data_IF_540958486067
#
_entry.id   IF_540958486067
#
_cell.length_a   1.000
_cell.length_b   1.000
_cell.length_c   1.000
_cell.angle_alpha   90.00
_cell.angle_beta   90.00
_cell.angle_gamma   90.00
#
_symmetry.space_group_name_H-M   'P 1'
#
loop_
_entity.id
_entity.type
_entity.pdbx_description
1 polymer ?
#
# COMPACT_ATOMS: atom_id res chain seq x y z
N UNK A 1 -16.25 9.14 48.45
CA UNK A 1 -15.52 9.42 47.63
C UNK A 1 -15.27 8.83 46.07
N UNK A 2 -15.51 9.78 44.80
CA UNK A 2 -14.83 9.06 43.68
C UNK A 2 -13.71 9.23 43.32
N UNK A 3 -13.16 7.59 43.45
CA UNK A 3 -11.40 7.74 42.71
C UNK A 3 -11.47 8.34 41.44
N UNK A 4 -10.43 9.54 41.25
CA UNK A 4 -10.71 9.88 39.97
C UNK A 4 -9.26 9.29 39.62
N UNK A 5 -9.33 8.17 38.52
CA UNK A 5 -8.00 8.56 37.55
C UNK A 5 -7.06 9.03 36.54
N UNK A 6 -6.25 10.05 36.98
CA UNK A 6 -5.89 10.81 36.39
C UNK A 6 -5.37 10.48 35.14
N UNK A 7 -5.98 10.80 33.86
CA UNK A 7 -5.35 10.63 32.59
C UNK A 7 -4.09 11.35 32.07
N UNK A 8 -3.10 10.99 32.21
CA UNK A 8 -1.84 11.69 32.03
C UNK A 8 -2.16 12.20 30.19
N UNK A 9 -2.08 14.00 30.13
CA UNK A 9 -2.25 14.32 29.33
C UNK A 9 -1.57 13.78 28.13
N UNK A 10 -1.32 13.20 26.95
CA UNK A 10 -0.38 12.86 25.87
C UNK A 10 0.77 13.75 25.42
N UNK A 11 1.59 13.91 25.86
CA UNK A 11 2.50 14.31 25.84
C UNK A 11 2.86 14.52 23.90
N UNK A 12 3.15 15.63 23.49
CA UNK A 12 3.42 15.54 22.10
C UNK A 12 4.64 14.88 21.55
N UNK A 13 5.55 14.75 23.08
CA UNK A 13 6.69 14.14 22.96
C UNK A 13 6.52 12.44 22.89
N UNK A 14 5.37 12.04 23.43
CA UNK A 14 5.08 10.84 22.99
C UNK A 14 4.91 9.59 21.74
N UNK A 15 5.13 10.64 20.67
CA UNK A 15 5.62 9.85 19.60
C UNK A 15 7.34 9.18 19.78
N UNK A 16 7.19 8.30 20.01
CA UNK A 16 8.74 7.83 20.55
C UNK A 16 9.71 8.04 19.10
N UNK A 17 9.16 8.14 18.30
CA UNK A 17 10.56 8.43 16.96
C UNK A 17 10.41 9.99 16.47
N UNK A 18 11.30 10.51 16.33
CA UNK A 18 10.73 12.32 16.08
C UNK A 18 10.55 12.36 14.66
N UNK A 19 9.39 13.10 14.81
CA UNK A 19 8.02 13.29 13.98
C UNK A 19 8.34 14.98 13.51
N UNK A 20 8.25 15.30 12.19
CA UNK A 20 7.84 16.95 11.82
C UNK A 20 7.02 16.78 11.08
N UNK A 21 6.14 17.75 10.97
CA UNK A 21 4.50 18.27 10.42
C UNK A 21 4.87 18.97 9.54
N UNK A 22 3.85 18.57 8.46
CA UNK A 22 3.92 19.81 6.97
C UNK A 22 2.41 19.37 6.73
N UNK A 23 1.83 20.54 5.55
CA UNK A 23 0.75 20.91 5.19
C UNK A 23 0.16 19.73 4.58
N UNK A 24 0.92 19.00 4.06
CA UNK A 24 1.03 17.55 2.98
C UNK A 24 2.67 16.59 3.43
N UNK A 25 2.08 15.84 2.95
CA UNK A 25 3.36 14.64 2.57
C UNK A 25 4.26 14.88 1.65
N UNK A 26 4.21 15.50 1.03
CA UNK A 26 4.71 15.50 -0.11
C UNK A 26 5.59 17.07 0.12
N UNK A 27 5.34 17.73 0.75
CA UNK A 27 6.45 18.83 1.33
C UNK A 27 7.36 18.51 2.57
N UNK A 28 6.88 17.22 3.07
CA UNK A 28 8.20 16.69 4.31
C UNK A 28 8.79 16.13 3.16
N UNK A 29 8.45 14.95 1.96
CA UNK A 29 9.50 14.27 1.40
C UNK A 29 10.53 15.50 0.83
N UNK A 30 9.64 16.23 -0.04
CA UNK A 30 10.40 17.64 -0.71
C UNK A 30 11.54 18.34 0.21
N UNK A 31 11.10 18.52 1.20
CA UNK A 31 11.90 18.98 2.65
C UNK A 31 13.28 18.23 3.27
N UNK A 32 12.56 16.49 3.30
CA UNK A 32 14.23 15.72 3.19
C UNK A 32 15.18 15.53 2.00
N UNK A 33 14.38 15.24 0.79
CA UNK A 33 15.30 14.87 -0.23
C UNK A 33 16.02 16.37 -0.71
N UNK A 34 16.18 17.79 -0.38
CA UNK A 34 16.27 19.27 -0.58
C UNK A 34 17.65 18.64 0.72
N UNK A 35 17.81 18.09 1.26
CA UNK A 35 18.95 18.27 2.11
C UNK A 35 20.27 17.41 2.10
N UNK A 36 21.50 17.94 2.24
CA UNK A 36 22.40 18.20 1.43
C UNK A 36 22.86 16.20 2.11
N UNK A 37 22.79 15.78 2.69
CA UNK A 37 23.13 14.91 4.25
C UNK A 37 22.64 13.96 3.80
N UNK A 38 21.22 13.82 3.08
CA UNK A 38 20.66 12.56 2.13
C UNK A 38 21.59 12.08 1.43
N UNK A 39 22.79 12.80 -0.02
CA UNK A 39 23.19 12.63 -0.87
C UNK A 39 25.00 12.39 -0.83
N UNK A 40 25.37 11.83 -1.95
CA UNK A 40 26.91 11.18 -1.64
C UNK A 40 27.38 11.30 -2.71
N UNK A 41 27.49 12.40 -3.48
CA UNK A 41 27.25 12.88 -4.50
C UNK A 41 26.75 14.23 -5.30
N UNK A 42 27.29 14.68 -6.29
CA UNK A 42 26.62 15.53 -6.79
C UNK A 42 25.78 14.89 -7.91
N UNK A 43 25.73 13.66 -8.37
CA UNK A 43 24.58 12.98 -8.94
C UNK A 43 23.56 12.38 -7.58
N UNK A 44 22.26 13.32 -7.83
CA UNK A 44 21.27 12.72 -6.39
C UNK A 44 20.07 11.61 -7.44
N UNK A 45 20.87 10.13 -7.38
CA UNK A 45 20.10 9.30 -7.35
C UNK A 45 19.01 8.91 -6.52
N UNK A 46 17.72 8.60 -7.19
CA UNK A 46 16.41 7.75 -6.28
C UNK A 46 15.92 6.24 -7.03
N UNK A 47 15.90 5.61 -6.20
CA UNK A 47 14.97 4.21 -7.15
C UNK A 47 13.84 4.23 -6.11
N UNK A 48 12.63 4.02 -7.26
CA UNK A 48 11.18 4.46 -7.05
C UNK A 48 10.47 3.14 -7.57
N UNK A 49 9.54 2.46 -6.88
CA UNK A 49 8.95 1.69 -7.13
C UNK A 49 8.13 2.30 -8.56
N UNK A 50 7.48 0.74 -9.72
CA UNK A 50 6.87 1.01 -10.75
C UNK A 50 5.76 1.36 -11.00
N UNK A 51 4.99 1.50 -9.62
CA UNK A 51 3.48 2.02 -10.00
C UNK A 51 3.56 3.21 -8.67
N UNK A 52 3.26 4.38 -9.22
CA UNK A 52 3.53 5.47 -9.07
C UNK A 52 1.97 6.47 -9.70
N UNK A 53 1.54 6.77 -8.82
CA UNK A 53 -0.25 7.57 -9.33
C UNK A 53 -0.25 8.96 -9.97
N UNK A 54 -0.55 9.47 -10.56
CA UNK A 54 -0.69 10.65 -11.08
C UNK A 54 -2.11 11.12 -11.27
N UNK A 55 -2.41 12.27 -10.82
CA UNK A 55 -4.22 12.94 -11.24
C UNK A 55 -3.77 14.17 -11.51
N UNK A 56 -4.37 14.82 -12.75
CA UNK A 56 -4.57 16.06 -12.70
C UNK A 56 -4.81 17.23 -11.70
N UNK A 57 -5.90 16.74 -10.60
CA UNK A 57 -5.98 17.72 -9.18
C UNK A 57 -5.10 17.88 -8.24
N UNK A 58 -4.14 16.90 -8.42
CA UNK A 58 -3.02 16.81 -7.19
C UNK A 58 -1.64 16.47 -7.81
N UNK A 59 -1.18 16.00 -8.67
CA UNK A 59 -0.04 15.12 -9.16
C UNK A 59 0.10 14.56 -8.83
N UNK A 60 1.48 13.69 -8.34
CA UNK A 60 1.84 12.65 -7.88
C UNK A 60 2.81 13.08 -6.31
N UNK A 61 1.83 12.19 -5.29
CA UNK A 61 2.54 13.01 -4.11
C UNK A 61 4.08 12.69 -4.14
N UNK A 62 4.19 11.31 -4.47
CA UNK A 62 5.76 10.61 -4.52
C UNK A 62 6.61 11.20 -5.78
N UNK A 63 6.16 11.50 -6.95
CA UNK A 63 7.32 11.97 -7.47
C UNK A 63 7.09 13.62 -8.16
N UNK A 64 6.33 14.29 -7.80
CA UNK A 64 6.57 15.93 -8.26
C UNK A 64 7.84 16.17 -7.38
N UNK A 65 7.84 15.91 -5.97
CA UNK A 65 9.29 16.37 -4.67
C UNK A 65 10.52 15.68 -5.93
N UNK A 66 10.46 14.67 -6.86
CA UNK A 66 11.48 14.18 -7.58
C UNK A 66 11.98 15.09 -8.57
N UNK A 67 10.79 15.54 -8.85
CA UNK A 67 10.74 16.39 -10.63
C UNK A 67 11.21 17.70 -9.91
N UNK A 68 10.53 18.44 -8.99
CA UNK A 68 11.35 19.65 -8.87
C UNK A 68 12.47 19.94 -8.46
N UNK A 69 12.92 19.03 -7.90
CA UNK A 69 14.50 19.29 -7.06
C UNK A 69 15.31 18.30 -8.23
N UNK A 70 14.89 18.10 -9.02
CA UNK A 70 15.66 17.90 -10.71
C UNK A 70 16.50 16.45 -10.28
N UNK A 71 15.75 15.60 -9.49
CA UNK A 71 16.51 14.08 -9.04
C UNK A 71 16.48 13.07 -10.57
N UNK A 72 17.45 12.45 -10.16
CA UNK A 72 17.59 11.16 -11.35
C UNK A 72 16.94 10.16 -10.91
N UNK A 73 15.66 9.49 -11.03
CA UNK A 73 14.88 8.73 -10.77
C UNK A 73 15.30 7.22 -11.45
N UNK A 74 15.45 6.00 -11.00
CA UNK A 74 15.72 4.77 -11.32
C UNK A 74 14.52 3.97 -11.02
N UNK A 75 13.56 3.15 -12.00
CA UNK A 75 12.57 1.85 -11.28
C UNK A 75 12.84 0.99 -10.85
N UNK A 76 12.19 0.21 -9.99
CA UNK A 76 12.02 -1.28 -9.75
C UNK A 76 11.05 -1.85 -10.12
N UNK A 77 10.90 -3.33 -10.73
CA UNK A 77 9.40 -4.16 -10.60
C UNK A 77 8.53 -4.51 -9.24
N UNK A 78 7.69 -4.07 -9.50
CA UNK A 78 6.64 -4.96 -8.53
C UNK A 78 5.93 -5.86 -9.48
N UNK A 79 5.86 -7.30 -8.37
CA UNK A 79 4.74 -8.24 -8.87
C UNK A 79 3.46 -7.46 -9.11
N UNK A 80 2.34 -8.74 -9.83
CA UNK A 80 0.97 -8.00 -9.83
C UNK A 80 -0.27 -7.82 -8.69
N UNK A 81 0.24 -7.98 -7.31
CA UNK A 81 -0.24 -7.74 -6.38
C UNK A 81 0.38 -6.40 -5.53
N UNK A 82 1.65 -6.03 -5.99
CA UNK A 82 2.31 -4.92 -5.75
C UNK A 82 3.37 -5.18 -4.66
N UNK A 83 3.89 -6.52 -4.70
CA UNK A 83 4.43 -6.66 -3.82
C UNK A 83 5.90 -6.33 -4.60
N UNK A 84 7.12 -5.62 -3.62
CA UNK A 84 8.23 -5.52 -4.14
C UNK A 84 9.13 -6.69 -4.94
N UNK A 85 9.48 -6.70 -6.37
CA UNK A 85 10.48 -7.82 -6.87
C UNK A 85 11.69 -7.79 -6.27
N UNK A 86 11.89 -8.34 -5.16
CA UNK A 86 13.44 -8.11 -4.64
C UNK A 86 14.90 -8.50 -5.73
N UNK A 87 14.12 -9.27 -6.80
CA UNK A 87 15.47 -9.54 -7.41
C UNK A 87 15.23 -8.00 -8.74
N UNK A 88 14.46 -7.99 -9.20
CA UNK A 88 14.46 -6.42 -9.98
C UNK A 88 15.21 -5.21 -8.94
N UNK A 89 14.70 -5.09 -7.64
CA UNK A 89 15.20 -4.26 -6.84
C UNK A 89 16.70 -4.57 -7.02
N UNK A 90 17.52 -5.41 -6.64
CA UNK A 90 19.02 -6.11 -6.17
C UNK A 90 19.53 -5.81 -7.54
N UNK A 91 19.25 -6.32 -8.66
CA UNK A 91 19.41 -5.92 -10.30
C UNK A 91 20.03 -4.25 -10.20
N UNK A 92 19.04 -3.56 -9.83
CA UNK A 92 18.95 -2.30 -10.05
C UNK A 92 20.10 -1.74 -8.97
N UNK A 93 19.98 -1.89 -7.15
CA UNK A 93 21.01 -1.37 -6.88
C UNK A 93 22.27 -2.33 -7.45
N UNK A 94 22.67 -3.16 -8.04
CA UNK A 94 24.02 -3.79 -8.90
C UNK A 94 24.68 -2.65 -9.89
N UNK A 95 23.12 -2.18 -10.54
CA UNK A 95 23.75 -1.51 -11.62
C UNK A 95 24.75 -0.07 -11.53
N UNK A 96 23.88 0.38 -10.39
CA UNK A 96 24.78 1.79 -9.87
C UNK A 96 24.22 1.86 -8.99
N UNK A 97 24.91 3.47 -8.15
CA UNK A 97 24.33 3.16 -6.71
C UNK A 97 23.48 4.60 -6.88
N UNK A 98 22.51 4.15 -6.07
CA UNK A 98 21.36 4.94 -5.60
C UNK A 98 21.59 5.78 -4.10
N UNK A 99 21.51 6.80 -3.71
CA UNK A 99 21.41 7.61 -2.49
C UNK A 99 19.97 6.91 -1.84
N UNK A 100 19.01 7.29 -2.19
CA UNK A 100 17.90 6.56 -1.81
C UNK A 100 16.69 5.45 -2.57
N UNK A 101 16.66 4.66 -1.71
CA UNK A 101 15.30 3.74 -2.23
C UNK A 101 13.93 4.02 -1.16
N UNK A 102 12.37 4.33 -2.19
CA UNK A 102 11.60 4.22 -1.79
C UNK A 102 10.81 3.10 -1.69
N UNK A 103 10.04 3.09 -0.79
CA UNK A 103 9.15 1.40 -0.71
C UNK A 103 7.55 2.32 -0.33
N UNK A 104 6.51 1.53 -0.89
CA UNK A 104 5.07 2.31 -0.81
C UNK A 104 4.61 0.92 -0.56
N UNK A 105 3.97 1.72 1.28
CA UNK A 105 2.69 0.17 1.70
C UNK A 105 1.37 0.18 0.95
N UNK A 106 1.43 -0.13 -0.17
CA UNK A 106 0.08 0.21 -1.05
C UNK A 106 -1.09 -0.29 0.03
N UNK A 107 -1.82 0.89 -0.08
CA UNK A 107 -3.50 1.02 0.38
C UNK A 107 -3.43 -0.05 1.61
N UNK A 108 -2.31 0.42 2.74
CA UNK A 108 -2.24 -0.13 4.23
C UNK A 108 -1.86 -1.56 4.12
N UNK A 109 -1.29 -2.19 3.32
CA UNK A 109 -1.00 -3.23 3.36
C UNK A 109 1.10 -2.94 3.55
N UNK A 110 1.43 -3.95 4.53
CA UNK A 110 2.73 -3.63 4.72
C UNK A 110 3.44 -4.69 3.57
N UNK A 111 4.59 -4.04 2.99
CA UNK A 111 5.12 -4.59 2.16
C UNK A 111 6.73 -5.88 2.76
N UNK A 112 6.01 -6.88 2.39
CA UNK A 112 6.15 -8.50 3.07
C UNK A 112 7.87 -8.62 2.88
N UNK A 113 8.26 -8.01 1.87
CA UNK A 113 9.71 -8.49 1.82
C UNK A 113 10.93 -7.10 2.58
N UNK A 114 10.20 -6.06 3.07
CA UNK A 114 10.73 -4.74 3.69
C UNK A 114 12.17 -4.86 4.47
N UNK A 115 12.54 -6.20 5.70
CA UNK A 115 13.41 -6.64 6.34
C UNK A 115 14.32 -7.05 5.41
N UNK A 116 13.98 -7.76 3.88
CA UNK A 116 15.03 -7.92 2.46
C UNK A 116 15.65 -6.71 2.08
N UNK A 117 14.72 -5.82 2.05
CA UNK A 117 15.11 -4.79 1.15
C UNK A 117 15.65 -3.50 2.32
N UNK A 118 15.99 -3.70 3.68
CA UNK A 118 16.27 -3.40 4.52
C UNK A 118 18.00 -3.60 4.29
N UNK A 119 18.11 -4.89 4.02
CA UNK A 119 19.30 -5.69 4.02
C UNK A 119 20.27 -4.96 3.15
N UNK A 120 19.22 -5.27 1.91
CA UNK A 120 20.24 -4.31 0.30
C UNK A 120 20.34 -2.99 0.62
N UNK A 121 18.75 -2.43 1.10
CA UNK A 121 20.13 -0.71 1.26
C UNK A 121 20.80 -0.71 2.15
N UNK A 122 21.17 -1.54 3.27
CA UNK A 122 22.35 -1.06 4.58
C UNK A 122 23.22 -1.87 3.50
N UNK A 123 23.25 -2.38 2.15
CA UNK A 123 24.70 -3.25 2.25
C UNK A 123 25.04 -2.37 0.95
N UNK A 124 24.13 -1.31 0.11
CA UNK A 124 24.63 -0.22 -0.59
C UNK A 124 24.92 0.98 -0.29
N UNK A 125 24.33 1.25 1.24
CA UNK A 125 24.65 2.42 1.80
C UNK A 125 23.47 2.98 1.28
N UNK A 126 22.11 2.82 1.20
CA UNK A 126 21.34 3.86 0.35
C UNK A 126 20.17 4.31 1.50
N UNK A 127 19.64 4.97 1.89
CA UNK A 127 18.82 5.74 2.40
C UNK A 127 17.45 5.12 2.22
N UNK A 128 17.04 4.24 3.07
CA UNK A 128 15.40 3.62 2.95
C UNK A 128 14.46 4.88 3.52
N UNK A 129 13.38 5.21 2.30
CA UNK A 129 12.29 5.88 2.37
C UNK A 129 11.04 4.76 2.98
N UNK A 130 10.11 4.58 3.79
CA UNK A 130 8.65 4.18 3.71
C UNK A 130 7.90 5.10 3.52
N UNK A 131 7.16 4.77 2.09
CA UNK A 131 5.71 5.79 2.48
C UNK A 131 4.66 5.20 2.97
N UNK A 132 4.39 5.16 4.22
CA UNK A 132 3.25 5.17 4.47
C UNK A 132 1.69 6.20 4.36
N UNK A 133 1.75 7.08 3.21
CA UNK A 133 0.74 7.77 2.80
C UNK A 133 -0.57 7.42 3.04
N UNK A 134 -0.55 5.72 2.89
CA UNK A 134 -1.80 5.12 3.34
C UNK A 134 -2.26 4.05 4.29
N UNK A 135 -1.03 3.85 4.64
CA UNK A 135 -0.99 2.74 5.98
C UNK A 135 -0.71 3.09 7.71
N UNK A 136 -0.96 4.72 7.70
CA UNK A 136 -0.88 5.40 8.96
C UNK A 136 -1.64 4.12 10.11
N UNK A 137 -2.60 3.73 9.98
CA UNK A 137 -3.27 2.50 10.54
C UNK A 137 -2.55 0.94 11.00
N UNK A 138 -2.19 1.06 9.48
CA UNK A 138 -0.72 -0.40 10.09
C UNK A 138 0.33 -0.36 10.62
N UNK A 139 0.99 0.97 10.56
CA UNK A 139 1.91 1.27 11.25
C UNK A 139 2.10 1.41 13.10
N UNK A 140 0.13 2.26 13.23
CA UNK A 140 -0.27 2.14 14.69
C UNK A 140 -0.06 0.53 15.34
N UNK A 141 -0.93 -0.17 14.07
CA UNK A 141 -1.05 -2.08 15.10
C UNK A 141 0.51 -2.63 15.17
N UNK A 142 1.78 -1.54 15.10
CA UNK A 142 2.77 -2.32 15.42
C UNK A 142 3.65 -3.38 14.84
N UNK A 143 3.64 -3.68 13.55
CA UNK A 143 3.92 -4.61 12.52
C UNK A 143 5.12 -3.64 12.52
N UNK A 144 6.07 -4.21 10.69
CA UNK A 144 7.49 -3.46 10.86
C UNK A 144 7.13 -1.99 9.97
N UNK A 145 5.91 -1.98 9.08
CA UNK A 145 5.48 -0.50 8.40
C UNK A 145 6.15 0.67 9.38
N UNK A 146 6.67 1.37 8.67
CA UNK A 146 7.02 2.38 9.06
C UNK A 146 8.25 2.45 10.35
N UNK A 147 8.91 1.40 10.47
CA UNK A 147 10.08 1.09 11.73
C UNK A 147 10.67 0.52 11.27
N UNK A 148 11.05 -0.23 9.55
CA UNK A 148 12.39 -0.63 8.74
C UNK A 148 12.97 -0.14 8.89
N UNK A 149 12.50 1.08 7.84
CA UNK A 149 13.58 2.37 6.95
C UNK A 149 14.34 3.49 7.61
N UNK A 150 14.85 4.19 7.46
CA UNK A 150 15.32 5.33 7.79
C UNK A 150 14.62 6.41 8.55
N UNK A 151 13.96 6.46 7.22
CA UNK A 151 12.43 7.38 7.10
C UNK A 151 11.12 6.92 6.89
N UNK A 152 10.17 8.05 7.52
CA UNK A 152 9.31 7.14 7.40
C UNK A 152 8.07 8.47 7.07
N UNK A 153 7.62 8.11 5.64
CA UNK A 153 6.30 9.30 5.54
C UNK A 153 4.99 9.34 5.75
N UNK A 154 3.76 10.20 6.18
CA UNK A 154 2.64 9.74 6.12
C UNK A 154 1.50 10.71 5.43
N UNK A 155 0.87 10.52 4.90
CA UNK A 155 -0.52 11.55 4.67
C UNK A 155 -1.51 11.23 5.31
N UNK A 156 -1.44 11.89 6.59
CA UNK A 156 -2.53 12.19 7.63
C UNK A 156 -3.87 12.49 7.30
N UNK A 157 -4.70 13.66 6.35
CA UNK A 157 -5.25 13.75 5.70
C UNK A 157 -5.85 12.82 4.60
N UNK A 158 -5.01 11.91 4.44
CA UNK A 158 -6.44 10.60 3.65
C UNK A 158 -6.37 9.72 4.85
N UNK A 159 -6.08 9.54 6.21
CA UNK A 159 -6.72 8.41 6.88
C UNK A 159 -7.17 9.02 7.86
N UNK A 160 -6.94 10.57 8.29
CA UNK A 160 -7.55 10.75 9.39
C UNK A 160 -8.60 11.95 9.17
N UNK A 161 -9.78 12.57 9.83
CA UNK A 161 -10.59 13.80 9.48
C UNK A 161 -9.92 14.97 9.81
N UNK A 162 -8.34 15.05 9.28
CA UNK A 162 -7.41 16.51 9.65
C UNK A 162 -8.65 17.73 9.54
N UNK A 163 -8.02 18.88 10.35
CA UNK A 163 -8.40 20.00 10.28
C UNK A 163 -8.13 20.65 8.64
N UNK A 164 -8.59 21.72 7.71
CA UNK A 164 -8.36 21.56 6.22
C UNK A 164 -8.06 20.97 5.80
N UNK A 165 -8.42 19.51 5.45
CA UNK A 165 -7.51 18.82 4.79
C UNK A 165 -6.53 19.09 4.95
N UNK A 166 -5.46 19.24 5.96
CA UNK A 166 -3.91 19.23 6.01
C UNK A 166 -3.51 18.24 6.65
N UNK A 167 -2.20 17.44 6.39
CA UNK A 167 -1.40 16.72 7.28
C UNK A 167 -0.67 15.57 6.60
N UNK A 168 0.81 15.90 6.76
CA UNK A 168 1.74 15.32 6.49
C UNK A 168 2.55 15.40 7.59
N UNK A 169 3.41 14.00 7.84
CA UNK A 169 4.74 13.81 8.51
C UNK A 169 5.35 12.65 7.94
N UNK A 170 6.24 13.32 8.51
CA UNK A 170 8.06 12.54 8.46
C UNK A 170 8.64 11.95 10.01
N UNK A 171 8.94 10.74 9.89
CA UNK A 171 9.51 10.59 11.26
C UNK A 171 10.73 9.85 10.99
N UNK A 172 11.95 10.19 11.63
CA UNK A 172 12.97 9.52 11.75
C UNK A 172 13.81 8.67 12.71
N UNK A 173 14.51 7.33 11.81
CA UNK A 173 15.14 6.53 12.62
C UNK A 173 16.30 7.09 13.87
N UNK A 174 16.84 8.09 12.63
CA UNK A 174 18.20 9.12 13.72
C UNK A 174 18.20 10.12 13.24
N UNK A 175 17.75 11.06 13.87
CA UNK A 175 17.19 12.34 13.26
C UNK A 175 18.49 12.86 13.22
N UNK A 176 19.96 12.64 13.70
CA UNK A 176 21.17 13.41 13.59
C UNK A 176 21.70 13.48 12.44
N UNK A 177 21.43 12.64 11.39
CA UNK A 177 21.53 12.37 9.82
C UNK A 177 21.18 13.72 9.02
N UNK A 178 19.71 13.90 9.28
CA UNK A 178 18.91 14.77 8.85
C UNK A 178 18.84 16.45 9.86
N UNK A 179 19.62 17.20 9.00
CA UNK A 179 19.94 18.34 9.98
C UNK A 179 19.17 19.51 8.89
N UNK A 180 18.31 20.47 9.56
CA UNK A 180 18.06 21.59 8.22
C UNK A 180 16.72 21.64 7.76
N UNK A 181 15.81 20.74 8.37
CA UNK A 181 14.13 20.25 7.98
C UNK A 181 13.71 21.17 8.72
N UNK A 182 13.17 21.80 8.33
CA UNK A 182 11.67 22.74 9.01
C UNK A 182 10.25 22.34 8.91
N UNK A 183 9.91 22.01 10.03
CA UNK A 183 8.22 21.79 10.52
C UNK A 183 7.22 23.03 10.15
N UNK A 184 6.27 22.74 9.72
CA UNK A 184 5.54 23.89 8.87
C UNK A 184 4.17 23.58 10.03
N UNK A 185 3.53 22.82 10.49
CA UNK A 185 2.24 22.50 10.81
C UNK A 185 2.67 22.12 11.98
N UNK A 186 3.46 22.22 13.37
CA UNK A 186 3.55 21.51 14.37
C UNK A 186 2.28 21.20 15.23
N UNK A 187 1.40 22.41 15.32
CA UNK A 187 -0.24 22.01 15.77
C UNK A 187 -0.86 20.42 15.28
N UNK A 188 -0.86 20.00 14.14
CA UNK A 188 -1.05 18.59 14.00
C UNK A 188 -0.73 17.44 14.50
N UNK A 189 0.39 17.56 15.39
CA UNK A 189 0.20 16.40 15.70
C UNK A 189 -0.40 15.86 17.21
N UNK A 190 -1.26 17.35 17.70
CA UNK A 190 -2.26 17.15 18.40
C UNK A 190 -3.70 15.95 18.12
N UNK A 191 -4.01 16.61 17.15
CA UNK A 191 -4.81 16.32 16.23
C UNK A 191 -4.96 14.88 16.00
N UNK A 192 -3.63 13.89 15.67
CA UNK A 192 -3.31 12.72 15.45
C UNK A 192 -3.39 11.97 16.78
N UNK A 193 -3.58 12.56 17.55
CA UNK A 193 -3.39 11.72 19.06
C UNK A 193 -4.72 12.21 19.77
N UNK A 194 -6.18 12.54 19.19
CA UNK A 194 -7.37 13.01 19.39
C UNK A 194 -7.96 11.95 18.83
N UNK A 195 -7.32 10.67 17.88
CA UNK A 195 -7.99 9.44 17.20
C UNK A 195 -7.66 8.38 18.40
N UNK A 196 -8.73 7.44 18.39
CA UNK A 196 -8.69 6.07 18.78
C UNK A 196 -8.17 5.31 17.63
N UNK A 197 -7.04 5.47 17.25
CA UNK A 197 -6.26 5.23 15.73
C UNK A 197 -6.31 3.56 15.97
N UNK A 198 -6.29 2.30 16.78
CA UNK A 198 -6.56 1.27 17.28
C UNK A 198 -8.16 0.84 16.94
N UNK A 199 -8.91 1.78 16.99
CA UNK A 199 -10.72 1.31 17.14
C UNK A 199 -10.66 1.65 15.82
N UNK A 200 -10.24 2.61 14.94
CA UNK A 200 -10.35 2.97 13.21
C UNK A 200 -9.54 1.64 12.87
N UNK A 201 -8.60 0.88 13.10
CA UNK A 201 -8.09 0.01 12.72
C UNK A 201 -8.68 -1.20 12.65
N UNK A 202 -9.17 -1.59 13.54
CA UNK A 202 -10.12 -2.97 13.80
C UNK A 202 -11.45 -2.71 13.03
N UNK A 203 -12.10 -1.72 13.11
CA UNK A 203 -13.01 -1.54 12.38
C UNK A 203 -12.78 -1.62 10.80
N UNK A 204 -11.80 -1.01 9.93
CA UNK A 204 -10.96 -0.74 8.89
C UNK A 204 -11.34 -2.61 8.45
N UNK A 205 -10.33 -3.46 9.22
CA UNK A 205 -10.18 -4.80 9.10
C UNK A 205 -11.65 -5.45 8.94
N UNK A 206 -12.50 -5.38 9.91
CA UNK A 206 -13.50 -5.91 10.14
C UNK A 206 -14.15 -5.34 8.47
N UNK A 207 -14.51 -4.48 7.94
CA UNK A 207 -14.96 -4.04 6.95
C UNK A 207 -14.42 -4.55 5.58
N UNK A 208 -13.12 -4.69 6.11
CA UNK A 208 -12.20 -5.53 4.90
C UNK A 208 -12.64 -6.80 4.40
N UNK A 209 -12.74 -7.70 5.64
CA UNK A 209 -13.40 -8.93 6.03
C UNK A 209 -14.74 -8.98 5.11
N UNK A 210 -15.63 -8.51 5.29
CA UNK A 210 -16.86 -8.05 5.34
C UNK A 210 -17.33 -7.93 3.94
N UNK A 211 -16.63 -6.95 3.05
CA UNK A 211 -16.84 -7.02 1.85
C UNK A 211 -16.18 -8.13 1.51
N UNK A 212 -15.19 -8.35 1.09
CA UNK A 212 -14.24 -9.76 1.32
C UNK A 212 -15.46 -10.58 0.66
N UNK A 213 -15.80 -11.00 1.99
CA UNK A 213 -16.51 -12.65 1.57
C UNK A 213 -18.07 -11.85 0.93
N UNK A 214 -18.16 -11.64 0.90
CA UNK A 214 -19.72 -11.09 0.01
C UNK A 214 -19.52 -11.00 -1.48
N UNK A 215 -17.66 -10.28 -1.87
CA UNK A 215 -17.60 -10.31 -3.07
C UNK A 215 -16.89 -12.12 -3.52
N UNK A 216 -16.60 -12.44 -2.81
CA UNK A 216 -16.06 -14.14 -3.30
C UNK A 216 -17.40 -15.06 -3.62
N UNK A 217 -18.28 -14.23 -2.85
CA UNK A 217 -19.79 -14.97 -3.47
C UNK A 217 -20.61 -15.05 -4.45
N UNK A 218 -19.95 -14.12 -5.64
CA UNK A 218 -20.78 -13.71 -6.64
C UNK A 218 -20.07 -14.55 -7.52
N UNK A 219 -20.94 -15.11 -8.46
CA UNK A 219 -20.68 -15.47 -9.74
C UNK A 219 -19.87 -15.11 -10.86
N UNK A 220 -19.87 -13.64 -10.78
CA UNK A 220 -18.65 -12.62 -11.64
C UNK A 220 -17.11 -12.92 -11.00
N UNK A 221 -17.11 -13.43 -9.85
CA UNK A 221 -15.55 -13.44 -9.24
C UNK A 221 -14.93 -14.39 -10.00
N UNK A 222 -13.27 -14.08 -10.41
CA UNK A 222 -12.33 -15.20 -11.32
C UNK A 222 -12.96 -14.46 -12.21
N UNK A 223 -13.83 -14.22 -12.83
CA UNK A 223 -14.30 -14.35 -14.48
C UNK A 223 -14.34 -12.98 -15.07
N UNK A 224 -14.83 -11.64 -14.21
CA UNK A 224 -14.90 -10.49 -14.70
C UNK A 224 -14.85 -9.39 -13.70
N UNK A 225 -13.93 -10.13 -12.49
CA UNK A 225 -13.25 -9.15 -11.64
C UNK A 225 -12.60 -10.21 -10.46
N UNK A 226 -11.31 -9.69 -10.10
CA UNK A 226 -10.89 -10.16 -8.79
C UNK A 226 -10.16 -9.36 -7.69
N UNK A 227 -9.72 -10.07 -6.87
CA UNK A 227 -9.20 -9.72 -5.34
C UNK A 227 -7.75 -9.08 -5.75
N UNK A 228 -7.00 -8.10 -5.39
CA UNK A 228 -5.57 -8.26 -5.82
C UNK A 228 -5.48 -9.09 -4.11
N UNK A 229 -5.74 -8.67 -3.19
CA UNK A 229 -5.34 -9.52 -2.02
C UNK A 229 -6.45 -9.97 -1.37
N UNK A 230 -6.26 -11.35 -1.44
CA UNK A 230 -7.52 -12.33 -1.07
C UNK A 230 -7.69 -12.55 0.71
N UNK A 231 -6.67 -11.93 1.42
CA UNK A 231 -6.82 -12.25 2.34
C UNK A 231 -5.68 -10.97 3.39
N UNK A 232 -6.03 -10.30 4.37
CA UNK A 232 -5.50 -9.65 5.28
C UNK A 232 -4.87 -9.82 6.56
N UNK A 233 -3.54 -9.37 6.55
CA UNK A 233 -2.29 -9.89 7.82
C UNK A 233 -3.28 -9.29 9.12
N UNK A 234 -2.87 -9.60 9.97
CA UNK A 234 -3.32 -9.12 11.81
C UNK A 234 -2.68 -8.26 11.78
N UNK A 235 -1.57 -7.84 11.08
CA UNK A 235 -0.63 -6.11 11.25
C UNK A 235 -1.04 -5.82 10.57
N UNK A 236 -1.95 -5.99 9.59
CA UNK A 236 -2.51 -4.56 8.21
C UNK A 236 -3.65 -3.65 8.55
N UNK A 237 -3.97 -2.62 8.14
CA UNK A 237 -5.04 -2.04 8.22
C UNK A 237 -5.67 -1.34 6.84
N UNK A 238 -6.87 -1.83 6.67
CA UNK A 238 -6.34 -0.83 5.08
C UNK A 238 -7.19 0.16 4.60
N UNK A 239 -6.49 1.15 3.64
CA UNK A 239 -7.45 1.78 3.48
C UNK A 239 -8.24 1.86 2.45
N UNK A 240 -8.25 1.17 1.70
CA UNK A 240 -9.39 0.46 0.38
C UNK A 240 -8.98 -1.08 0.77
N UNK A 241 -10.55 -1.63 -0.33
CA UNK A 241 -10.18 -2.40 -1.19
C UNK A 241 -10.04 -2.53 -2.15
N UNK A 242 -8.48 -3.03 -2.80
CA UNK A 242 -8.45 -2.70 -3.69
C UNK A 242 -8.84 -4.12 -5.06
N UNK A 243 -9.58 -3.92 -6.13
CA UNK A 243 -10.32 -4.92 -7.11
C UNK A 243 -9.80 -4.72 -8.25
N UNK A 244 -9.39 -5.39 -9.56
CA UNK A 244 -9.21 -5.50 -10.71
C UNK A 244 -10.54 -6.01 -11.25
N UNK A 245 -11.44 -5.42 -11.92
CA UNK A 245 -12.17 -5.26 -13.04
C UNK A 245 -11.54 -6.06 -14.58
N UNK A 246 -11.44 -7.16 -14.61
CA UNK A 246 -11.18 -7.66 -16.22
C UNK A 246 -11.51 -7.10 -17.20
N UNK A 247 -10.39 -6.80 -18.29
CA UNK A 247 -10.67 -6.51 -19.86
C UNK A 247 -9.24 -6.36 -20.44
N UNK A 248 -9.45 -5.64 -21.65
CA UNK A 248 -8.12 -5.14 -22.16
C UNK A 248 -7.86 -3.93 -21.97
N UNK A 249 -8.76 -2.92 -22.16
CA UNK A 249 -8.07 -1.54 -21.60
C UNK A 249 -8.97 -1.32 -20.25
N UNK A 250 -9.10 -0.13 -19.77
CA UNK A 250 -9.71 0.84 -19.06
C UNK A 250 -11.49 0.68 -19.11
N UNK A 251 -12.19 0.14 -20.31
CA UNK A 251 -13.46 0.77 -20.28
C UNK A 251 -14.21 -0.09 -19.44
N UNK A 252 -14.23 -1.71 -19.30
CA UNK A 252 -14.82 -1.92 -18.42
C UNK A 252 -15.13 -1.78 -16.57
N UNK A 253 -13.42 -1.36 -16.27
CA UNK A 253 -13.15 -0.24 -15.29
C UNK A 253 -13.71 0.83 -14.72
N UNK A 254 -13.41 1.84 -15.74
CA UNK A 254 -14.13 2.87 -15.78
C UNK A 254 -15.73 3.22 -16.02
N UNK A 255 -16.59 1.77 -16.42
CA UNK A 255 -17.88 1.55 -16.71
C UNK A 255 -18.33 1.54 -15.07
N UNK A 256 -17.18 0.20 -14.77
CA UNK A 256 -17.64 0.20 -12.99
C UNK A 256 -18.00 1.29 -12.21
N UNK A 257 -16.34 2.19 -12.21
CA UNK A 257 -16.30 2.96 -11.62
C UNK A 257 -17.56 4.17 -11.75
N UNK A 258 -17.79 4.77 -12.63
CA UNK A 258 -18.50 5.74 -13.35
C UNK A 258 -19.90 5.37 -12.32
N UNK A 259 -20.42 3.93 -12.80
CA UNK A 259 -21.87 3.54 -12.61
C UNK A 259 -22.43 3.65 -10.70
N UNK A 260 -20.79 2.93 -10.62
CA UNK A 260 -21.00 2.39 -9.08
C UNK A 260 -21.09 4.05 -8.11
N UNK A 261 -20.00 4.74 -8.84
CA UNK A 261 -20.01 6.57 -8.15
C UNK A 261 -21.56 7.11 -8.47
N UNK A 262 -22.01 7.06 -9.08
CA UNK A 262 -23.29 7.42 -9.86
C UNK A 262 -24.50 6.69 -8.54
N UNK A 263 -24.21 5.93 -8.33
CA UNK A 263 -24.97 5.78 -7.22
C UNK A 263 -25.01 6.05 -6.04
N UNK A 264 -23.46 6.72 -5.73
CA UNK A 264 -22.83 7.10 -4.24
C UNK A 264 -22.58 6.54 -3.36
N UNK A 265 -21.96 5.37 -3.38
CA UNK A 265 -21.09 4.53 -3.22
C UNK A 265 -19.51 5.09 -2.69
N UNK A 266 -18.87 6.04 -3.29
CA UNK A 266 -17.45 6.54 -3.35
C UNK A 266 -16.43 5.63 -3.37
N UNK A 267 -16.78 5.12 -4.67
CA UNK A 267 -15.65 4.39 -5.31
C UNK A 267 -14.38 5.43 -5.62
N UNK A 268 -13.19 4.93 -4.86
CA UNK A 268 -12.04 5.83 -5.41
C UNK A 268 -11.10 5.62 -6.39
N UNK A 269 -10.77 6.46 -7.00
CA UNK A 269 -9.79 6.40 -8.26
C UNK A 269 -8.24 6.49 -7.89
N UNK A 270 -7.96 5.61 -7.31
CA UNK A 270 -6.41 5.91 -6.83
C UNK A 270 -5.55 4.90 -7.98
N UNK A 271 -4.46 5.62 -8.55
CA UNK A 271 -3.57 4.93 -9.69
C UNK A 271 -4.41 4.47 -10.92
N UNK A 272 -5.48 5.32 -11.12
CA UNK A 272 -6.47 5.00 -12.51
C UNK A 272 -5.28 5.49 -13.27
N UNK A 273 -4.25 6.62 -13.29
CA UNK A 273 -3.45 6.61 -13.79
C UNK A 273 -2.11 6.95 -13.56
N UNK A 274 -1.36 6.78 -14.22
CA UNK A 274 0.59 6.85 -13.93
C UNK A 274 1.26 7.87 -14.11
N UNK A 275 2.74 8.19 -13.52
CA UNK A 275 3.30 9.26 -13.88
C UNK A 275 3.88 8.79 -15.36
N UNK A 276 4.19 10.08 -15.80
CA UNK A 276 4.64 9.71 -17.51
C UNK A 276 5.75 8.72 -17.86
N UNK A 277 6.80 8.88 -16.83
CA UNK A 277 7.79 7.38 -16.87
C UNK A 277 7.23 6.44 -16.72
N UNK A 278 6.19 6.33 -16.54
CA UNK A 278 5.72 4.70 -16.07
C UNK A 278 4.44 4.04 -16.77
N UNK A 279 3.66 5.39 -17.87
CA UNK A 279 2.80 5.16 -18.78
C UNK A 279 2.73 3.60 -19.34
N UNK A 280 3.73 3.03 -20.27
CA UNK A 280 4.25 2.54 -20.77
C UNK A 280 4.78 1.05 -20.41
N UNK A 281 4.66 0.85 -18.88
CA UNK A 281 5.47 -0.12 -18.35
C UNK A 281 4.53 -1.51 -18.46
N UNK A 282 5.00 -2.21 -19.07
CA UNK A 282 4.04 -3.63 -19.49
C UNK A 282 2.88 -4.23 -18.32
N UNK A 283 3.05 -4.48 -17.12
CA UNK A 283 2.28 -5.03 -16.25
C UNK A 283 1.62 -4.19 -14.91
N UNK A 284 2.24 -2.77 -14.81
CA UNK A 284 2.09 -1.62 -14.10
C UNK A 284 0.53 -1.11 -14.81
N UNK A 285 1.16 -0.27 -15.96
CA UNK A 285 -0.09 0.05 -16.91
C UNK A 285 -1.42 -0.67 -16.66
N UNK A 286 -0.90 -2.14 -17.17
CA UNK A 286 -2.42 -2.89 -17.04
C UNK A 286 -3.11 -3.08 -15.63
N UNK A 287 -2.16 -2.89 -14.64
CA UNK A 287 -3.18 -3.12 -13.49
C UNK A 287 -3.36 -1.48 -13.16
N UNK A 288 -3.22 -0.84 -13.82
CA UNK A 288 -3.51 0.65 -13.87
C UNK A 288 -4.59 0.94 -14.91
N UNK A 289 -5.19 -0.04 -15.84
CA UNK A 289 -6.06 -0.11 -16.46
C UNK A 289 -7.44 -0.71 -15.65
N UNK A 290 -7.11 -2.13 -14.93
CA UNK A 290 -8.15 -2.56 -14.35
C UNK A 290 -8.63 -2.17 -12.72
N UNK A 291 -7.62 -1.45 -11.87
CA UNK A 291 -7.78 -1.60 -10.44
C UNK A 291 -9.03 -0.37 -9.91
N UNK A 292 -9.65 -0.52 -9.48
CA UNK A 292 -10.50 0.11 -8.71
C UNK A 292 -10.35 -0.10 -7.08
N UNK A 293 -10.73 0.75 -6.29
CA UNK A 293 -10.83 0.69 -5.34
C UNK A 293 -11.94 1.34 -4.11
N UNK A 294 -12.39 -0.31 -3.56
CA UNK A 294 -13.61 -0.03 -2.87
C UNK A 294 -13.67 0.68 -1.45
N UNK A 295 -14.78 1.02 -1.33
CA UNK A 295 -14.96 1.83 0.62
C UNK A 295 -14.38 0.61 1.60
N UNK A 296 -13.52 0.44 2.66
CA UNK A 296 -13.35 0.44 3.71
C UNK A 296 -13.23 0.92 5.03
N UNK A 297 -13.61 2.49 4.74
CA UNK A 297 -13.00 3.11 6.10
C UNK A 297 -14.07 2.69 6.89
N UNK A 298 -13.23 3.33 8.04
CA UNK A 298 -14.71 3.46 9.76
C UNK A 298 -15.85 4.35 9.36
N UNK A 299 -15.98 4.62 8.61
CA UNK A 299 -17.32 5.59 8.21
C UNK A 299 -18.67 4.89 7.37
N UNK A 300 -17.84 3.17 6.79
CA UNK A 300 -18.95 2.73 6.37
C UNK A 300 -19.49 1.51 7.41
N UNK A 301 -20.83 1.46 6.96
CA UNK A 301 -21.44 0.81 7.74
C UNK A 301 -21.67 -0.34 7.09
N UNK A 302 -20.76 -1.65 7.77
CA UNK A 302 -21.08 -3.34 7.07
C UNK A 302 -22.48 -3.47 6.70
N UNK A 303 -23.64 -2.65 7.08
CA UNK A 303 -24.98 -3.38 6.66
C UNK A 303 -25.17 -2.40 5.02
N UNK A 304 -24.37 -1.15 4.64
CA UNK A 304 -24.22 -1.06 3.72
C UNK A 304 -24.09 -1.75 2.29
N UNK A 305 -22.95 -2.76 2.79
CA UNK A 305 -22.10 -3.94 1.72
C UNK A 305 -23.11 -4.69 0.73
N UNK A 306 -24.34 -4.99 1.10
CA UNK A 306 -25.05 -5.61 0.39
C UNK A 306 -26.04 -5.10 -0.93
N UNK A 307 -25.84 -3.63 -0.38
CA UNK A 307 -26.40 -2.51 -1.45
C UNK A 307 -25.30 -2.10 -2.41
N UNK A 308 -24.13 -2.17 -1.95
CA UNK A 308 -22.59 -1.57 -2.64
C UNK A 308 -22.54 -3.18 -3.55
N UNK A 309 -22.33 -4.14 -3.33
CA UNK A 309 -22.62 -5.39 -4.05
C UNK A 309 -23.33 -5.56 -5.29
N UNK A 310 -24.64 -5.27 -4.95
CA UNK A 310 -25.58 -5.67 -5.81
C UNK A 310 -25.61 -4.64 -7.18
N UNK A 311 -24.96 -3.10 -6.53
CA UNK A 311 -24.73 -2.55 -8.06
C UNK A 311 -23.79 -2.80 -8.59
N UNK A 312 -22.47 -3.19 -8.20
CA UNK A 312 -21.67 -4.03 -8.52
C UNK A 312 -22.06 -4.84 -9.59
N UNK A 313 -22.80 -5.64 -8.84
CA UNK A 313 -23.59 -7.06 -10.05
C UNK A 313 -23.82 -6.36 -11.30
N UNK A 314 -24.68 -4.96 -11.26
CA UNK A 314 -25.66 -4.46 -11.83
C UNK A 314 -24.45 -3.84 -13.10
N UNK A 315 -23.19 -3.15 -12.73
CA UNK A 315 -22.37 -2.76 -13.44
C UNK A 315 -21.83 -3.83 -14.41
N UNK A 316 -21.30 -5.01 -13.78
CA UNK A 316 -20.48 -6.11 -14.20
C UNK A 316 -21.65 -6.85 -15.00
N UNK A 317 -22.97 -6.56 -15.09
CA UNK A 317 -24.03 -6.95 -16.00
C UNK A 317 -23.80 -6.53 -17.41
N UNK A 318 -23.45 -5.22 -17.58
CA UNK A 318 -23.64 -4.06 -18.50
C UNK A 318 -22.10 -3.83 -19.16
N UNK A 319 -20.96 -4.74 -18.70
CA UNK A 319 -19.78 -4.19 -19.10
C UNK A 319 -19.81 -3.97 -20.39
N UNK A 320 -18.81 -3.11 -21.22
CA UNK A 320 -18.44 -2.53 -22.51
C UNK A 320 -17.76 -3.96 -23.38
N UNK A 321 -17.09 -4.52 -22.72
CA UNK A 321 -15.85 -5.50 -23.60
C UNK A 321 -16.60 -7.19 -22.65
N UNK A 322 -17.68 -7.27 -22.92
CA UNK A 322 -18.29 -8.85 -22.58
C UNK A 322 -17.40 -10.07 -23.59
N UNK A 323 -16.43 -9.77 -24.31
CA UNK A 323 -16.39 -11.04 -25.36
C UNK A 323 -15.14 -11.36 -25.04
N UNK A 324 -13.86 -10.83 -24.01
CA UNK A 324 -12.55 -11.26 -24.36
C UNK A 324 -11.85 -11.85 -22.77
N UNK A 325 -13.30 -12.08 -22.08
CA UNK A 325 -13.09 -13.20 -20.43
C UNK A 325 -13.10 -14.50 -21.38
N UNK A 326 -11.18 -15.21 -21.42
CA UNK A 326 -11.57 -16.42 -21.60
C UNK A 326 -10.91 -16.81 -19.95
N UNK A 327 -11.64 -18.01 -19.42
CA UNK A 327 -10.99 -17.83 -17.72
C UNK A 327 -9.80 -18.47 -17.71
N UNK A 328 -8.71 -17.54 -17.20
CA UNK A 328 -7.61 -17.68 -16.22
C UNK A 328 -7.62 -19.49 -16.16
N UNK A 329 -6.95 -20.30 -16.05
CA UNK A 329 -6.61 -21.36 -16.46
C UNK A 329 -6.58 -21.77 -14.89
N UNK A 330 -7.04 -22.37 -13.66
CA UNK A 330 -7.20 -22.56 -12.57
C UNK A 330 -5.96 -23.35 -12.39
N UNK A 331 -5.36 -23.08 -11.40
CA UNK A 331 -3.71 -23.54 -11.34
C UNK A 331 -4.31 -25.19 -11.24
N UNK A 332 -3.81 -26.34 -11.94
CA UNK A 332 -4.27 -27.32 -11.23
C UNK A 332 -3.78 -27.54 -9.68
N UNK A 333 -4.56 -28.14 -9.02
CA UNK A 333 -4.42 -28.64 -7.78
C UNK A 333 -3.35 -29.89 -7.99
N UNK A 334 -2.28 -29.84 -6.66
CA UNK A 334 -1.26 -30.54 -6.67
C UNK A 334 -1.78 -32.05 -6.59
N UNK A 335 -1.35 -32.97 -7.83
CA UNK A 335 -1.48 -34.10 -7.53
C UNK A 335 -0.60 -34.99 -6.19
N UNK A 336 -2.17 -35.44 -5.27
CA UNK A 336 -1.74 -36.33 -4.05
C UNK A 336 -0.85 -37.35 -5.06
N UNK A 337 0.44 -37.45 -4.48
CA UNK A 337 1.27 -38.46 -4.96
C UNK A 337 1.06 -39.85 -3.98
N UNK A 338 0.05 -40.96 -4.55
CA UNK A 338 -0.35 -42.30 -3.56
C UNK A 338 0.59 -42.86 -3.46
N UNK A 339 1.14 -42.75 -1.71
CA UNK A 339 1.86 -43.69 -1.15
C UNK A 339 1.51 -45.12 -1.38
N UNK A 340 2.01 -45.89 -2.14
CA UNK A 340 1.92 -47.39 -2.53
C UNK A 340 2.32 -47.95 -1.14
N UNK A 341 1.91 -48.30 0.03
CA UNK A 341 2.47 -49.39 0.86
C UNK A 341 2.58 -50.88 0.51
N UNK A 342 3.97 -51.01 0.23
CA UNK A 342 4.35 -52.29 0.25
C UNK A 342 4.59 -53.25 1.49
N UNK A 343 3.89 -53.83 1.75
CA UNK A 343 3.91 -54.75 2.85
C UNK A 343 5.22 -55.42 2.74
N UNK A 344 6.49 -55.41 3.91
CA UNK A 344 7.21 -56.71 3.59
C UNK A 344 7.04 -57.96 4.23
N UNK A 345 7.12 -59.04 3.34
CA UNK A 345 6.54 -60.61 4.04
C UNK A 345 8.10 -61.27 4.42
N UNK A 346 7.95 -61.81 5.54
CA UNK A 346 8.81 -63.13 5.45
C UNK A 346 9.98 -62.56 6.53
N UNK A 347 9.40 -63.36 7.72
CA UNK A 347 10.85 -64.01 8.67
C UNK A 347 11.07 -65.25 8.29
N UNK A 348 12.65 -65.83 8.24
CA UNK A 348 13.07 -66.98 8.88
C UNK A 348 13.67 -67.30 9.88
N UNK A 349 13.20 -67.86 10.70
CA UNK A 349 14.04 -68.36 12.15
C UNK A 349 15.38 -69.76 11.91
N UNK A 350 16.46 -69.48 12.05
CA UNK A 350 17.20 -70.48 12.12
C UNK A 350 18.20 -70.23 12.98
N UNK A 351 18.56 -70.67 14.29
CA UNK A 351 19.52 -71.13 15.08
C UNK A 351 20.71 -71.38 14.61
N UNK A 352 21.68 -71.09 15.17
CA UNK A 352 23.41 -71.42 16.01
C UNK A 352 23.76 -70.45 17.08
#
# INVERSE_FOLDING_TARGET
>A
VTQTIPKTATDPAAFRTPSLFYRAAREGMRDLLAQPGVWRGERRDILLPSFIGWSANEGSGVFDPVTELGLHPGFYDLTEDLAVDVSSLEARLAERPYDVVVVIHYFGRTERAIGRIRELTDRHGALLLEDLAHAWFTHALGGPAGRTGDVSLYSLHKMLPMPGARGGMITYRDPGRLTGQRETEPDLSRHVLDHDTLGIAARRQENFRALTALLRGLPEFGVAFELMWPDLAPDDAPQTLPVRILGTGRENRDHVYAEMNREGFGMVSLYHTLIEQLRDHPSMARLSRQIINFPVHQDVAPADYPALVASLQRALGTLPERGALAPAGRPAAPAQSGASASRPSGVPTGSA
#
